data_IF_863413859998
#
_entry.id   IF_863413859998
#
_cell.length_a   1.000
_cell.length_b   1.000
_cell.length_c   1.000
_cell.angle_alpha   90.00
_cell.angle_beta   90.00
_cell.angle_gamma   90.00
#
_symmetry.space_group_name_H-M   'P 1'
#
loop_
_entity.id
_entity.type
_entity.pdbx_description
1 polymer ?
#
# COMPACT_ATOMS: atom_id res chain seq x y z
N UNK A 1 8.64 -7.68 6.04
CA UNK A 1 9.51 -8.18 6.71
C UNK A 1 9.69 -9.96 6.21
N UNK A 2 9.97 -10.59 5.92
CA UNK A 2 9.68 -12.12 5.73
C UNK A 2 9.57 -12.88 7.09
N UNK A 3 9.14 -13.68 7.34
CA UNK A 3 8.39 -14.31 9.03
C UNK A 3 8.34 -15.68 7.96
N UNK A 4 9.17 -16.95 8.22
CA UNK A 4 8.47 -18.00 7.99
C UNK A 4 7.64 -18.56 5.86
N UNK A 5 7.01 -18.76 5.92
CA UNK A 5 5.71 -18.45 4.84
C UNK A 5 4.58 -17.24 4.62
N UNK A 6 5.34 -16.54 5.48
CA UNK A 6 4.44 -15.17 5.84
C UNK A 6 5.42 -13.87 5.48
N UNK A 7 4.64 -12.86 5.33
CA UNK A 7 5.24 -11.42 5.27
C UNK A 7 4.77 -10.44 6.33
N UNK A 8 4.93 -9.81 6.89
CA UNK A 8 4.78 -8.36 8.11
C UNK A 8 4.61 -7.52 7.00
N UNK A 9 3.79 -6.46 6.98
CA UNK A 9 3.21 -4.80 7.16
C UNK A 9 4.28 -4.52 7.73
N UNK A 10 4.92 -3.25 7.61
CA UNK A 10 5.75 -2.42 8.68
C UNK A 10 5.30 -1.56 8.23
N UNK A 11 5.03 -0.30 9.38
CA UNK A 11 5.14 1.10 9.00
C UNK A 11 5.84 1.69 9.88
N UNK A 12 7.12 2.16 9.01
CA UNK A 12 8.23 3.02 9.38
C UNK A 12 8.03 4.73 10.06
N UNK A 13 6.96 4.80 9.88
CA UNK A 13 6.34 6.38 10.72
C UNK A 13 5.96 6.26 12.38
N UNK A 14 5.46 4.57 12.75
CA UNK A 14 5.80 4.40 14.13
C UNK A 14 7.12 4.09 14.97
N UNK A 15 7.19 4.23 15.82
CA UNK A 15 8.48 4.28 16.88
C UNK A 15 8.49 2.59 16.99
N UNK A 16 7.53 1.60 16.90
CA UNK A 16 7.74 0.31 16.45
C UNK A 16 6.96 0.44 15.34
N UNK A 17 8.02 -0.03 14.01
CA UNK A 17 7.13 -0.47 12.90
C UNK A 17 6.28 -1.72 12.44
N UNK A 18 6.22 -2.70 13.27
CA UNK A 18 5.52 -3.76 13.67
C UNK A 18 4.09 -3.78 14.84
N UNK A 19 3.99 -2.38 15.37
CA UNK A 19 3.07 -1.98 15.77
C UNK A 19 1.94 -2.37 15.24
N UNK A 20 0.49 -3.78 15.29
CA UNK A 20 -0.33 -3.61 14.42
C UNK A 20 0.15 -4.18 12.95
N UNK A 21 1.25 -4.95 12.92
CA UNK A 21 1.54 -5.32 11.49
C UNK A 21 0.39 -6.50 10.74
N UNK A 22 0.09 -6.47 9.79
CA UNK A 22 -0.61 -7.31 9.18
C UNK A 22 0.69 -8.08 8.49
N UNK A 23 0.13 -9.50 8.93
CA UNK A 23 0.31 -10.34 8.30
C UNK A 23 -0.09 -10.64 6.77
N UNK A 24 0.90 -11.15 5.86
CA UNK A 24 0.28 -11.79 4.40
C UNK A 24 0.97 -13.54 4.38
N UNK A 25 0.03 -13.81 4.04
CA UNK A 25 0.56 -15.43 3.81
C UNK A 25 0.57 -15.30 1.72
N UNK A 26 1.58 -15.96 1.44
CA UNK A 26 1.88 -15.72 0.40
C UNK A 26 1.50 -16.70 -0.03
N UNK A 27 0.05 -16.56 -1.80
CA UNK A 27 -0.23 -17.61 -2.30
C UNK A 27 0.17 -17.98 -3.62
N UNK A 28 1.38 -17.07 -4.05
CA UNK A 28 1.56 -16.76 -5.45
C UNK A 28 2.95 -15.84 -5.75
N UNK A 29 3.35 -16.11 -6.71
CA UNK A 29 4.34 -14.63 -7.05
C UNK A 29 4.08 -13.41 -6.87
N UNK A 30 2.99 -13.14 -7.03
CA UNK A 30 2.68 -11.84 -6.86
C UNK A 30 1.24 -11.58 -6.36
N UNK A 31 0.69 -12.58 -5.47
CA UNK A 31 -0.66 -13.09 -4.73
C UNK A 31 -0.57 -13.58 -3.53
N UNK A 32 -1.03 -12.79 -2.63
CA UNK A 32 -1.56 -13.07 -0.90
C UNK A 32 -2.88 -12.83 -0.40
N UNK A 33 -2.58 -13.10 0.94
CA UNK A 33 -3.84 -12.81 1.65
C UNK A 33 -3.60 -12.41 2.99
N UNK A 34 -4.14 -11.70 3.21
CA UNK A 34 -3.96 -11.20 4.39
C UNK A 34 -4.41 -11.97 5.63
N UNK A 35 -3.32 -12.80 6.31
CA UNK A 35 -3.21 -13.57 7.46
C UNK A 35 -3.85 -13.12 8.79
N UNK A 36 -2.98 -12.36 9.27
CA UNK A 36 -3.77 -11.25 10.32
C UNK A 36 -3.36 -9.70 9.84
N UNK A 37 -4.83 -9.20 10.68
CA UNK A 37 -4.93 -7.57 10.59
C UNK A 37 -5.36 -6.83 12.10
N UNK A 38 -4.55 -5.82 12.46
CA UNK A 38 -5.42 -5.83 14.08
C UNK A 38 -6.84 -4.89 13.72
N UNK A 39 -7.65 -5.50 15.10
CA UNK A 39 -9.23 -5.19 15.28
C UNK A 39 -10.19 -5.14 13.62
N UNK A 40 -10.90 -4.60 13.35
CA UNK A 40 -11.71 -4.63 12.21
C UNK A 40 -11.18 -4.44 10.82
N UNK A 41 -10.03 -5.21 10.74
CA UNK A 41 -8.92 -5.06 9.37
C UNK A 41 -9.21 -6.35 8.74
N UNK A 42 -9.17 -6.11 7.22
CA UNK A 42 -9.43 -6.94 5.88
C UNK A 42 -9.14 -8.20 6.09
N UNK A 43 -9.45 -9.29 7.47
CA UNK A 43 -9.01 -10.47 7.61
C UNK A 43 -9.76 -11.20 6.00
N UNK A 44 -8.15 -11.92 5.28
CA UNK A 44 -8.55 -12.97 4.15
C UNK A 44 -8.98 -12.30 3.38
N UNK A 45 -8.73 -10.83 3.35
CA UNK A 45 -8.80 -9.85 1.90
C UNK A 45 -7.50 -10.24 0.60
N UNK A 46 -7.82 -10.34 -0.68
CA UNK A 46 -6.67 -9.99 -1.27
C UNK A 46 -5.60 -9.23 -1.36
N UNK A 47 -4.33 -9.38 -1.21
CA UNK A 47 -2.81 -9.31 -1.40
C UNK A 47 -2.49 -9.13 -2.99
N UNK A 48 -1.79 -8.30 -3.51
CA UNK A 48 -1.44 -8.32 -4.90
C UNK A 48 -0.64 -7.21 -4.95
N UNK A 49 0.85 -7.89 -5.94
CA UNK A 49 1.52 -6.64 -6.61
C UNK A 49 1.50 -7.04 -8.23
N UNK A 50 1.54 -5.91 -8.37
CA UNK A 50 1.31 -5.40 -10.23
C UNK A 50 2.78 -4.95 -10.25
N UNK A 51 3.05 -5.95 -11.69
CA UNK A 51 4.53 -5.37 -12.35
C UNK A 51 4.33 -4.52 -13.53
N UNK A 52 5.20 -3.45 -13.81
CA UNK A 52 5.36 -2.70 -15.41
C UNK A 52 5.97 -3.97 -16.05
N UNK A 53 5.95 -3.08 -17.72
CA UNK A 53 6.56 -3.86 -18.44
C UNK A 53 7.58 -4.16 -18.49
N UNK A 54 8.51 -4.04 -17.56
CA UNK A 54 10.18 -3.98 -17.21
C UNK A 54 9.66 -5.29 -16.21
N UNK A 55 9.11 -5.37 -15.67
CA UNK A 55 9.08 -7.19 -14.56
C UNK A 55 9.03 -6.43 -12.88
N UNK A 56 9.08 -4.76 -12.99
CA UNK A 56 9.37 -4.62 -11.69
C UNK A 56 8.20 -4.09 -11.02
N UNK A 57 8.16 -4.03 -9.72
CA UNK A 57 6.66 -3.97 -9.06
C UNK A 57 6.96 -2.38 -9.16
N UNK A 58 5.09 -2.26 -9.78
CA UNK A 58 4.65 -0.89 -10.01
C UNK A 58 3.64 -0.05 -8.73
N UNK A 59 3.06 -1.08 -8.45
CA UNK A 59 1.44 -0.94 -7.01
C UNK A 59 1.33 -2.38 -6.53
N UNK A 60 1.31 -1.76 -5.12
CA UNK A 60 0.60 -3.26 -4.30
C UNK A 60 -0.42 -2.85 -3.68
N UNK A 61 -1.70 -3.63 -4.16
CA UNK A 61 -3.03 -3.46 -3.28
C UNK A 61 -3.16 -4.57 -2.39
N UNK A 62 -3.43 -3.91 -1.17
CA UNK A 62 -3.68 -4.86 0.36
C UNK A 62 -5.20 -4.33 0.37
N UNK A 63 -5.92 -5.34 0.39
CA UNK A 63 -7.26 -4.93 0.61
C UNK A 63 -7.80 -4.41 -0.42
N UNK A 64 -8.57 -3.30 -0.21
CA UNK A 64 -9.31 -2.23 -0.83
C UNK A 64 -8.03 -1.35 -1.16
N UNK A 65 -6.70 -0.94 -0.70
CA UNK A 65 -6.27 0.23 -1.00
C UNK A 65 -4.80 -0.15 -1.68
N UNK A 66 -4.90 0.50 -2.80
CA UNK A 66 -3.75 0.66 -3.73
C UNK A 66 -2.99 1.67 -3.08
N UNK A 67 -1.38 0.63 -3.06
CA UNK A 67 0.01 1.46 -2.41
C UNK A 67 0.59 1.84 -3.79
N UNK A 68 1.19 3.13 -4.07
CA UNK A 68 2.17 3.34 -5.33
C UNK A 68 3.48 4.31 -4.81
N UNK A 69 4.60 4.51 -5.56
CA UNK A 69 5.51 5.39 -5.08
C UNK A 69 4.86 6.76 -5.32
N UNK A 70 5.40 6.96 -3.97
CA UNK A 70 4.98 8.62 -3.49
C UNK A 70 5.10 9.80 -4.40
N UNK A 71 6.19 9.68 -5.56
CA UNK A 71 6.13 10.53 -6.38
C UNK A 71 4.71 10.11 -7.63
N UNK A 72 4.54 9.01 -7.89
CA UNK A 72 3.73 8.86 -8.66
C UNK A 72 1.85 9.44 -8.31
N UNK A 73 1.95 8.85 -7.02
CA UNK A 73 0.78 9.99 -6.41
C UNK A 73 0.56 11.43 -6.35
N UNK A 74 1.93 11.74 -6.46
CA UNK A 74 1.92 13.72 -6.17
C UNK A 74 2.02 13.96 -7.30
N UNK A 75 2.68 13.59 -8.33
CA UNK A 75 2.56 13.41 -10.03
C UNK A 75 0.62 13.52 -10.25
N UNK A 76 -0.19 12.64 -9.75
CA UNK A 76 -1.28 12.41 -9.90
C UNK A 76 -2.10 13.28 -9.58
N UNK A 77 -1.92 13.76 -7.95
CA UNK A 77 -2.65 14.69 -7.31
C UNK A 77 -2.18 16.10 -8.32
N UNK A 78 -1.34 16.52 -8.35
CA UNK A 78 -1.23 17.70 -8.97
C UNK A 78 -1.46 18.02 -10.33
N UNK A 79 -1.57 16.64 -10.71
CA UNK A 79 -2.96 16.75 -12.04
C UNK A 79 -4.04 16.99 -11.75
N UNK A 80 -4.91 16.20 -11.17
CA UNK A 80 -6.19 16.25 -10.86
C UNK A 80 -6.60 17.49 -9.72
N UNK A 81 -5.59 17.97 -9.10
CA UNK A 81 -6.16 18.64 -7.92
C UNK A 81 -5.00 20.40 -8.07
N UNK A 82 -5.24 20.98 -9.52
CA UNK A 82 -4.57 22.59 -9.81
C UNK A 82 -4.86 22.99 -8.60
N UNK A 83 -3.51 24.01 -8.34
CA UNK A 83 -4.09 24.66 -7.23
C UNK A 83 -5.04 25.59 -7.57
N UNK A 84 -5.69 26.24 -6.53
CA UNK A 84 -6.99 26.70 -6.60
C UNK A 84 -6.23 28.46 -7.20
N UNK A 85 -6.99 29.02 -7.96
CA UNK A 85 -6.45 30.65 -8.19
C UNK A 85 -6.86 31.14 -7.08
N UNK A 86 -5.91 32.19 -6.52
CA UNK A 86 -6.53 32.96 -5.03
C UNK A 86 -7.80 33.62 -5.76
N UNK A 87 -9.00 33.77 -4.76
CA UNK A 87 -9.75 34.68 -4.99
C UNK A 87 -9.35 36.55 -4.63
N UNK A 88 -9.25 37.10 -5.68
CA UNK A 88 -9.01 38.40 -5.61
C UNK A 88 -9.65 38.94 -4.56
N UNK A 89 -8.91 39.25 -2.74
CA UNK A 89 -9.39 40.19 -2.28
C UNK A 89 -9.56 41.68 -2.85
N UNK A 90 -10.58 42.17 -1.73
CA UNK A 90 -11.52 43.24 -2.11
C UNK A 90 -10.51 44.38 -1.48
#
# INVERSE_FOLDING_TARGET
MPLGNRVLVANPQFNNPFMDAAEIEVTGRDTGKLAWAAGYSSHGEPVRRIRDKRGRISEVWIAGANVKPASVVAKEIARRYPPRKRRPIP
#
